data_IF_182097405689
#
_entry.id   IF_182097405689
#
_cell.length_a   1.000
_cell.length_b   1.000
_cell.length_c   1.000
_cell.angle_alpha   90.00
_cell.angle_beta   90.00
_cell.angle_gamma   90.00
#
_symmetry.space_group_name_H-M   'P 1'
#
loop_
_entity.id
_entity.type
_entity.pdbx_description
1 polymer ?
#
# COMPACT_ATOMS: atom_id res chain seq x y z
N UNK A 1 -11.83 -2.99 9.24
CA UNK A 1 -10.82 -4.29 9.26
C UNK A 1 -9.59 -3.99 9.43
N UNK A 2 -8.07 -4.17 10.23
CA UNK A 2 -7.08 -4.28 9.82
C UNK A 2 -6.51 -5.81 9.94
N UNK A 3 -5.61 -5.61 9.01
CA UNK A 3 -4.81 -6.92 8.67
C UNK A 3 -3.35 -6.34 8.65
N UNK A 4 -2.91 -7.78 10.02
CA UNK A 4 -0.96 -7.40 10.02
C UNK A 4 -0.48 -8.01 9.53
N UNK A 5 -0.60 -9.00 7.87
CA UNK A 5 0.45 -9.79 7.68
C UNK A 5 1.87 -9.34 8.02
N UNK A 6 2.65 -10.95 8.37
CA UNK A 6 4.56 -10.44 8.24
C UNK A 6 4.90 -10.45 6.70
N UNK A 7 6.16 -10.28 6.76
CA UNK A 7 6.53 -10.07 5.38
C UNK A 7 7.84 -11.71 5.43
N UNK A 8 7.61 -11.64 4.22
CA UNK A 8 8.20 -13.25 3.73
C UNK A 8 10.15 -12.62 4.19
N UNK A 9 10.66 -11.57 3.85
CA UNK A 9 11.69 -10.79 4.60
C UNK A 9 12.01 -9.66 4.86
N UNK A 10 12.77 -9.34 5.44
CA UNK A 10 12.76 -7.78 6.26
C UNK A 10 13.88 -6.91 5.09
N UNK A 11 14.79 -7.17 4.18
CA UNK A 11 15.40 -6.33 3.80
C UNK A 11 14.73 -5.59 2.81
N UNK A 12 15.61 -4.24 2.38
CA UNK A 12 14.63 -2.81 1.57
C UNK A 12 14.12 -3.69 0.18
N UNK A 13 14.82 -4.56 -0.44
CA UNK A 13 14.25 -5.04 -2.21
C UNK A 13 13.21 -5.66 -1.71
N UNK A 14 12.88 -6.01 -0.85
CA UNK A 14 11.42 -7.26 -0.41
C UNK A 14 10.35 -6.15 -0.11
N UNK A 15 10.49 -4.91 1.10
CA UNK A 15 9.74 -3.85 1.70
C UNK A 15 9.21 -2.88 0.40
N UNK A 16 10.45 -2.64 -0.53
CA UNK A 16 10.15 -1.70 -1.58
C UNK A 16 8.90 -2.42 -3.03
N UNK A 17 9.52 -3.41 -2.94
CA UNK A 17 8.75 -4.54 -4.29
C UNK A 17 6.76 -4.75 -3.12
N UNK A 18 6.49 -4.73 -2.61
CA UNK A 18 5.58 -4.59 -1.34
C UNK A 18 4.70 -2.97 -1.71
N UNK A 19 5.22 -2.10 -1.27
CA UNK A 19 4.42 -0.92 -1.50
C UNK A 19 4.62 -0.46 -2.46
N UNK A 20 5.22 -0.74 -3.42
CA UNK A 20 5.37 -0.51 -5.25
C UNK A 20 3.72 -1.58 -5.47
N UNK A 21 3.59 -2.80 -5.09
CA UNK A 21 2.96 -3.33 -5.72
C UNK A 21 1.37 -2.87 -4.92
N UNK A 22 1.43 -1.97 -3.71
CA UNK A 22 0.49 -1.95 -2.81
C UNK A 22 -0.30 -0.01 -3.43
N UNK A 23 0.39 0.43 -4.13
CA UNK A 23 0.37 1.58 -4.90
C UNK A 23 -0.28 1.40 -5.98
N UNK A 24 -0.13 0.23 -6.83
CA UNK A 24 -0.48 -0.19 -8.00
C UNK A 24 -1.79 -0.35 -8.05
N UNK A 25 -2.15 -1.49 -6.59
CA UNK A 25 -3.21 -1.92 -7.00
C UNK A 25 -4.29 -1.38 -5.98
N UNK A 26 -3.84 -0.06 -5.75
CA UNK A 26 -4.32 1.00 -4.84
C UNK A 26 -5.53 1.31 -5.01
N UNK A 27 -6.42 1.33 -6.33
CA UNK A 27 -7.53 2.37 -7.02
C UNK A 27 -8.39 1.06 -7.16
N UNK A 28 -7.91 -0.25 -7.08
CA UNK A 28 -8.46 -1.32 -7.84
C UNK A 28 -9.26 -1.99 -6.11
N UNK A 29 -8.28 -1.94 -5.31
CA UNK A 29 -8.63 -2.43 -4.03
C UNK A 29 -9.98 -1.68 -3.10
N UNK A 30 -10.05 -0.10 -3.71
CA UNK A 30 -10.65 1.19 -3.21
C UNK A 30 -11.90 1.09 -3.88
N UNK A 31 -12.01 0.14 -4.94
CA UNK A 31 -13.12 0.06 -5.96
C UNK A 31 -13.62 -1.16 -5.88
N UNK A 32 -13.01 -1.90 -5.67
CA UNK A 32 -13.52 -3.57 -5.08
C UNK A 32 -13.89 -3.64 -3.81
N UNK A 33 -13.73 -2.50 -2.47
CA UNK A 33 -14.36 -2.51 -1.23
C UNK A 33 -15.68 -1.63 -1.44
N UNK A 34 -16.30 -1.47 -2.63
CA UNK A 34 -17.45 -0.57 -2.43
C UNK A 34 -17.83 0.21 -1.55
N UNK A 35 -16.54 1.09 -1.34
CA UNK A 35 -16.70 2.35 -0.60
C UNK A 35 -18.00 3.08 -0.62
N UNK A 36 -19.00 2.84 -0.10
CA UNK A 36 -20.17 3.42 -0.33
C UNK A 36 -19.91 5.05 -0.81
N UNK A 37 -20.45 5.78 -1.98
CA UNK A 37 -20.30 6.97 -2.21
C UNK A 37 -20.31 7.59 -1.15
N UNK A 38 -21.26 8.00 0.15
CA UNK A 38 -21.99 8.16 1.19
C UNK A 38 -20.40 8.26 2.27
N UNK A 39 -20.28 6.84 2.11
CA UNK A 39 -18.47 7.04 3.24
C UNK A 39 -17.15 8.02 2.88
N UNK A 40 -17.80 8.30 1.57
CA UNK A 40 -16.15 8.74 0.69
C UNK A 40 -16.06 9.78 1.52
N UNK A 41 -16.98 10.26 2.36
CA UNK A 41 -16.97 11.95 3.42
C UNK A 41 -16.43 11.87 4.81
N UNK A 42 -15.58 10.64 4.91
CA UNK A 42 -15.31 10.68 6.65
C UNK A 42 -13.87 10.11 6.14
N UNK A 43 -12.64 11.21 6.13
CA UNK A 43 -11.53 10.42 5.77
C UNK A 43 -10.91 9.92 7.27
N UNK A 44 -10.94 9.04 7.60
CA UNK A 44 -10.70 8.16 8.79
C UNK A 44 -9.05 8.10 8.54
N UNK A 45 -8.66 7.78 7.07
CA UNK A 45 -7.39 6.77 6.72
C UNK A 45 -7.02 7.26 5.71
N UNK A 46 -5.60 8.18 5.52
CA UNK A 46 -5.09 8.89 4.17
C UNK A 46 -4.65 7.85 3.58
N UNK A 47 -4.57 8.09 2.52
CA UNK A 47 -3.47 7.17 1.14
C UNK A 47 -1.98 7.98 1.14
N UNK A 48 -1.32 7.80 0.51
CA UNK A 48 0.18 8.46 0.48
C UNK A 48 0.04 9.67 -0.68
N UNK A 49 0.96 10.47 -0.49
CA UNK A 49 0.81 11.83 -1.30
C UNK A 49 1.73 10.44 -2.52
N UNK A 50 1.03 12.09 -4.04
CA UNK A 50 1.89 11.38 -5.11
C UNK A 50 3.24 11.57 -5.14
N UNK A 51 4.61 12.21 -4.68
CA UNK A 51 5.45 12.59 -4.89
C UNK A 51 6.28 10.68 -4.06
N UNK A 52 5.51 10.99 -3.28
CA UNK A 52 6.51 9.44 -2.44
C UNK A 52 5.96 8.48 -3.21
N UNK A 53 4.70 8.02 -4.01
CA UNK A 53 3.89 7.26 -4.66
C UNK A 53 5.29 6.99 -5.94
N UNK A 54 5.39 8.24 -6.31
CA UNK A 54 6.20 8.24 -7.69
C UNK A 54 7.52 8.05 -7.36
N UNK A 55 8.30 8.44 -6.62
CA UNK A 55 9.90 7.87 -5.78
C UNK A 55 9.77 6.59 -5.69
N UNK A 56 8.77 6.12 -4.86
CA UNK A 56 9.02 4.74 -5.19
C UNK A 56 9.01 3.89 -6.35
N UNK A 57 7.74 4.04 -7.29
CA UNK A 57 7.48 3.03 -8.38
C UNK A 57 8.33 3.38 -9.14
N UNK A 58 9.42 4.55 -9.46
CA UNK A 58 10.65 4.37 -10.36
C UNK A 58 11.40 3.54 -10.30
N UNK A 59 11.67 2.65 -11.30
CA UNK A 59 12.71 1.52 -11.33
C UNK A 59 14.16 2.07 -10.36
N UNK A 60 14.53 2.90 -10.56
CA UNK A 60 16.02 2.75 -10.22
C UNK A 60 15.99 3.23 -8.90
N UNK A 61 15.08 3.31 -8.24
CA UNK A 61 14.69 3.27 -6.67
C UNK A 61 14.85 2.03 -6.25
N UNK A 62 16.12 2.26 -5.73
CA UNK A 62 16.85 0.89 -4.55
C UNK A 62 18.08 1.39 -3.85
N UNK A 63 17.11 2.03 -2.78
CA UNK A 63 17.92 2.10 -1.40
C UNK A 63 18.53 1.31 -0.40
N UNK A 64 18.80 1.26 0.30
CA UNK A 64 19.37 0.32 1.62
C UNK A 64 18.43 0.50 2.42
N UNK A 65 17.89 -0.16 3.49
CA UNK A 65 17.21 0.10 5.10
C UNK A 65 17.20 1.11 5.03
N UNK A 66 18.16 1.79 5.53
CA UNK A 66 18.42 3.09 6.70
C UNK A 66 17.79 4.27 5.36
N UNK A 67 17.85 4.32 4.18
CA UNK A 67 17.36 5.24 2.99
C UNK A 67 16.08 5.30 2.77
N UNK A 68 15.72 3.72 2.67
CA UNK A 68 13.49 3.46 2.77
C UNK A 68 13.72 3.99 4.12
N UNK A 69 13.68 3.98 5.08
CA UNK A 69 13.18 4.40 6.48
C UNK A 69 13.24 5.67 6.49
N UNK A 70 13.98 6.65 6.02
CA UNK A 70 14.08 8.10 5.84
C UNK A 70 13.66 8.60 4.91
N UNK A 71 13.60 8.19 4.16
CA UNK A 71 12.21 8.33 2.77
C UNK A 71 10.95 8.32 3.47
N UNK A 72 10.68 7.31 4.32
CA UNK A 72 9.33 7.25 4.23
C UNK A 72 8.99 7.70 5.63
N UNK A 73 10.36 7.99 6.21
CA UNK A 73 9.68 9.77 7.68
C UNK A 73 9.58 10.74 7.24
N UNK A 74 10.50 11.00 5.97
CA UNK A 74 10.21 12.65 5.34
C UNK A 74 9.07 12.86 5.07
N UNK A 75 7.87 11.44 3.99
CA UNK A 75 7.27 12.03 3.68
C UNK A 75 6.11 11.06 4.43
N UNK A 76 6.09 10.44 5.54
CA UNK A 76 5.21 9.71 6.29
C UNK A 76 5.25 9.65 7.23
N UNK A 77 5.29 11.12 8.31
CA UNK A 77 5.94 11.06 9.96
C UNK A 77 4.62 10.31 10.52
N UNK A 78 3.86 9.81 10.59
CA UNK A 78 2.15 9.40 10.37
C UNK A 78 1.55 8.33 10.65
N UNK A 79 1.58 7.70 11.91
CA UNK A 79 0.64 6.37 11.39
C UNK A 79 -0.71 6.56 10.88
N UNK A 80 -1.09 7.59 10.29
CA UNK A 80 -2.42 7.76 9.85
C UNK A 80 -2.30 7.51 8.06
N UNK A 81 -1.86 6.23 7.60
CA UNK A 81 -1.50 5.83 6.61
C UNK A 81 -2.39 4.66 6.29
N UNK A 82 -3.03 4.24 4.77
CA UNK A 82 -3.85 2.83 4.60
C UNK A 82 -2.84 2.18 4.67
N UNK A 83 -1.69 1.86 4.64
CA UNK A 83 -0.56 1.15 4.71
C UNK A 83 0.65 1.94 6.01
N UNK A 84 0.41 1.49 7.36
CA UNK A 84 0.81 2.20 8.31
C UNK A 84 2.47 1.22 8.30
N UNK A 85 3.61 2.43 8.22
CA UNK A 85 4.87 1.35 7.84
C UNK A 85 5.43 0.93 9.37
N UNK A 86 5.05 1.99 10.05
CA UNK A 86 6.06 2.88 11.30
C UNK A 86 6.20 1.59 12.67
N UNK A 87 5.08 0.88 12.84
CA UNK A 87 5.98 -0.43 13.07
C UNK A 87 6.43 -1.22 12.91
N UNK A 88 6.79 -1.49 11.72
CA UNK A 88 7.59 -2.72 10.86
C UNK A 88 9.31 -1.94 10.64
N UNK A 89 9.32 -0.51 10.79
CA UNK A 89 10.25 0.52 10.72
C UNK A 89 10.89 0.65 12.03
N UNK A 90 9.88 0.84 12.94
CA UNK A 90 10.66 0.70 14.59
C UNK A 90 10.97 -0.51 15.13
N UNK A 91 10.25 -2.11 14.29
CA UNK A 91 11.41 -2.85 14.53
C UNK A 91 12.51 -3.33 14.04
N UNK A 92 13.07 -2.47 12.71
CA UNK A 92 14.21 -2.47 12.10
C UNK A 92 15.02 -1.70 12.52
N UNK A 93 14.48 -0.30 13.00
CA UNK A 93 15.28 1.16 13.68
C UNK A 93 14.77 1.58 14.28
N UNK A 94 14.56 1.40 15.49
CA UNK A 94 13.51 2.33 16.44
C UNK A 94 13.88 3.53 16.84
N UNK A 95 15.50 3.85 17.09
CA UNK A 95 15.94 4.86 17.33
C UNK A 95 15.92 6.25 16.29
N UNK A 96 16.04 5.68 15.14
CA UNK A 96 15.66 6.22 13.31
C UNK A 96 14.18 6.64 13.92
N UNK A 97 12.98 6.05 13.70
CA UNK A 97 11.92 6.56 14.26
C UNK A 97 11.15 6.64 15.31
N UNK A 98 12.03 7.37 16.51
CA UNK A 98 11.76 7.70 17.32
C UNK A 98 12.31 9.62 17.20
N UNK A 99 13.86 9.55 16.80
CA UNK A 99 14.22 11.12 16.19
C UNK A 99 12.93 11.97 15.44
N UNK A 100 12.05 11.07 14.46
CA UNK A 100 11.38 11.91 13.68
C UNK A 100 9.96 11.94 14.52
N UNK A 101 9.40 11.09 15.32
CA UNK A 101 7.90 10.18 15.94
C UNK A 101 7.77 9.96 16.83
N UNK A 102 7.52 11.20 18.01
CA UNK A 102 6.67 10.94 18.89
C UNK A 102 5.38 10.20 19.12
N UNK A 103 5.23 9.23 19.29
CA UNK A 103 3.71 8.57 19.25
C UNK A 103 3.95 7.18 20.02
N UNK A 104 3.31 7.19 21.00
CA UNK A 104 3.66 5.86 22.21
C UNK A 104 2.98 5.02 21.28
N UNK A 105 1.73 4.90 20.49
CA UNK A 105 0.98 4.02 20.00
C UNK A 105 1.72 3.29 18.80
N UNK A 106 2.79 3.79 18.58
CA UNK A 106 3.89 3.02 17.36
C UNK A 106 4.79 2.21 18.41
N UNK A 107 3.82 0.60 17.97
CA UNK A 107 4.74 -0.97 18.54
C UNK A 107 5.31 -1.05 17.85
N UNK A 108 6.58 -1.73 17.77
CA UNK A 108 7.20 -2.05 16.97
C UNK A 108 6.95 -3.76 16.56
N UNK A 109 6.70 -4.10 15.42
CA UNK A 109 6.81 -5.45 14.89
C UNK A 109 6.88 -5.81 13.82
N UNK A 110 7.21 -7.15 13.36
CA UNK A 110 7.80 -7.52 11.71
C UNK A 110 6.41 -7.51 10.75
N UNK A 111 5.54 -6.55 10.77
CA UNK A 111 4.50 -6.99 10.04
C UNK A 111 4.24 -5.52 9.56
N UNK A 112 3.31 -5.71 8.22
CA UNK A 112 2.50 -4.40 7.61
C UNK A 112 1.80 -3.82 8.65
N UNK A 113 1.00 -2.46 8.83
CA UNK A 113 -0.25 -2.74 9.23
C UNK A 113 -1.24 -2.12 7.89
N UNK A 114 -1.76 -3.08 7.59
CA UNK A 114 -3.19 -2.94 6.23
C UNK A 114 -4.42 -2.49 7.25
N UNK A 115 -4.66 -0.99 6.77
CA UNK A 115 -5.91 0.01 7.34
C UNK A 115 -6.64 0.02 6.12
N UNK A 116 -7.94 -1.25 6.24
CA UNK A 116 -9.15 -0.88 5.25
C UNK A 116 -9.84 0.01 5.79
N UNK A 117 -10.64 0.93 4.73
CA UNK A 117 -11.78 1.71 5.18
C UNK A 117 -12.94 1.20 5.56
N UNK A 118 -13.12 -0.23 5.19
CA UNK A 118 -14.56 -0.70 5.39
C UNK A 118 -14.64 -2.22 6.09
N UNK A 119 -15.67 -1.70 6.83
CA UNK A 119 -15.70 -3.64 7.84
C UNK A 119 -17.38 -3.07 8.25
N UNK A 120 -17.70 -4.00 6.82
CA UNK A 120 -19.06 -3.96 6.45
C UNK A 120 -19.95 -5.52 7.46
N UNK A 121 -19.78 -5.04 8.89
CA UNK A 121 -19.88 -6.30 9.72
C UNK A 121 -21.17 -6.93 9.52
N UNK A 122 -22.47 -6.02 9.47
CA UNK A 122 -23.81 -5.88 9.11
C UNK A 122 -24.37 -6.58 8.02
N UNK A 123 -23.39 -6.33 6.83
CA UNK A 123 -24.00 -7.10 5.36
C UNK A 123 -23.41 -8.53 5.44
N UNK A 124 -24.32 -9.78 5.09
CA UNK A 124 -23.94 -10.42 5.05
C UNK A 124 -23.44 -11.44 3.98
N UNK A 125 -23.36 -10.36 3.25
CA UNK A 125 -22.69 -10.84 1.96
C UNK A 125 -20.82 -10.38 2.31
N UNK A 126 -20.97 -9.51 3.28
CA UNK A 126 -19.45 -9.17 3.57
C UNK A 126 -18.84 -10.62 4.27
N UNK A 127 -17.58 -10.72 4.20
CA UNK A 127 -16.75 -11.37 5.21
C UNK A 127 -15.14 -11.40 5.17
N UNK A 128 -14.23 -11.69 5.81
CA UNK A 128 -12.89 -11.64 5.81
C UNK A 128 -12.23 -12.14 4.76
N UNK A 129 -12.42 -12.60 3.50
CA UNK A 129 -12.46 -13.31 2.81
C UNK A 129 -12.07 -12.16 1.56
N UNK A 130 -12.59 -10.94 1.88
CA UNK A 130 -12.50 -10.35 0.72
C UNK A 130 -11.30 -9.37 1.00
N UNK A 131 -11.15 -8.90 2.31
CA UNK A 131 -10.33 -7.80 2.23
C UNK A 131 -8.62 -8.85 2.41
N UNK A 132 -8.73 -10.10 2.94
CA UNK A 132 -8.03 -11.30 2.96
C UNK A 132 -7.24 -11.28 0.98
N UNK A 133 -8.05 -11.70 0.12
CA UNK A 133 -7.82 -12.02 -1.19
C UNK A 133 -7.23 -10.54 -2.05
N UNK A 134 -7.92 -9.45 -1.86
CA UNK A 134 -7.16 -8.46 -1.77
C UNK A 134 -6.00 -8.19 -1.95
N UNK A 135 -5.21 -8.59 -0.48
CA UNK A 135 -4.13 -8.81 0.18
C UNK A 135 -3.16 -9.49 -1.07
N UNK A 136 -3.97 -10.43 -0.50
CA UNK A 136 -2.80 -11.97 -1.56
C UNK A 136 -2.73 -11.17 -3.10
N UNK A 137 -3.70 -10.64 -3.87
CA UNK A 137 -2.86 -10.01 -5.12
C UNK A 137 -1.69 -9.35 -4.91
N UNK A 138 -1.80 -8.14 -3.50
CA UNK A 138 -0.22 -7.62 -3.43
C UNK A 138 1.00 -8.84 -2.99
N UNK A 139 0.32 -9.56 -2.38
CA UNK A 139 1.61 -10.38 -2.16
C UNK A 139 1.85 -11.33 -3.45
N UNK A 140 1.23 -11.87 -4.33
CA UNK A 140 1.30 -12.49 -5.56
C UNK A 140 2.10 -11.27 -6.54
N UNK A 141 1.41 -10.08 -6.55
CA UNK A 141 2.16 -9.04 -7.51
C UNK A 141 3.67 -8.72 -7.36
N UNK A 142 3.73 -8.61 -5.55
CA UNK A 142 4.87 -8.17 -5.02
C UNK A 142 6.03 -9.29 -5.22
N UNK A 143 5.85 -10.34 -5.50
CA UNK A 143 6.78 -11.77 -5.54
C UNK A 143 6.79 -12.17 -7.02
N UNK A 144 5.88 -11.36 -7.81
CA UNK A 144 6.54 -11.92 -9.45
C UNK A 144 7.17 -10.35 -9.60
N UNK A 145 8.46 -9.98 -9.80
CA UNK A 145 9.37 -8.70 -10.38
C UNK A 145 9.23 -8.56 -11.84
N UNK A 146 9.08 -9.00 -12.77
CA UNK A 146 8.61 -8.85 -13.73
C UNK A 146 7.31 -7.75 -14.44
N UNK A 147 6.25 -8.64 -13.37
CA UNK A 147 5.15 -8.39 -13.72
C UNK A 147 4.82 -7.25 -12.63
N UNK A 148 5.67 -6.67 -11.78
CA UNK A 148 5.78 -5.82 -10.90
C UNK A 148 5.98 -4.97 -11.75
N UNK A 149 7.40 -4.71 -11.96
CA UNK A 149 8.10 -4.02 -13.02
C UNK A 149 6.91 -3.40 -14.14
N UNK A 150 6.61 -4.14 -15.26
CA UNK A 150 5.60 -3.51 -16.07
C UNK A 150 4.07 -2.85 -15.18
N UNK A 151 3.80 -3.10 -13.86
CA UNK A 151 2.63 -2.62 -13.30
C UNK A 151 3.10 -1.33 -12.94
N UNK A 152 4.37 -0.97 -12.58
CA UNK A 152 4.81 0.45 -12.06
C UNK A 152 5.15 1.31 -13.44
N UNK A 153 5.75 0.62 -14.57
CA UNK A 153 5.80 1.24 -16.01
C UNK A 153 4.40 1.70 -16.04
N UNK A 154 3.55 1.41 -16.15
CA UNK A 154 1.80 1.54 -16.13
C UNK A 154 1.39 2.57 -15.44
N UNK A 155 1.38 2.61 -14.47
CA UNK A 155 1.30 2.87 -13.10
C UNK A 155 1.75 4.41 -13.20
N UNK A 156 2.66 4.33 -13.43
CA UNK A 156 3.65 6.18 -13.55
C UNK A 156 2.93 6.86 -14.86
N UNK A 157 2.70 6.55 -15.85
CA UNK A 157 1.87 6.72 -17.09
C UNK A 157 0.73 7.29 -16.48
N UNK A 158 -0.10 6.62 -15.89
CA UNK A 158 -1.50 6.91 -15.35
C UNK A 158 -1.22 8.21 -14.02
N UNK A 159 -0.17 8.18 -13.04
CA UNK A 159 -0.07 8.91 -11.82
C UNK A 159 -0.18 10.00 -12.80
N UNK A 160 0.53 10.49 -13.28
CA UNK A 160 0.88 11.94 -14.57
C UNK A 160 -0.31 12.20 -15.25
N UNK A 161 -1.87 11.16 -15.03
CA UNK A 161 -2.50 11.95 -15.63
C UNK A 161 -3.74 13.33 -14.65
N UNK A 162 -3.85 14.35 -15.21
CA UNK A 162 -4.72 15.18 -14.06
C UNK A 162 -6.08 14.67 -13.67
N UNK A 163 -6.34 14.06 -14.47
CA UNK A 163 -8.30 13.43 -14.58
C UNK A 163 -7.89 11.34 -13.81
N UNK A 164 -6.76 11.03 -13.20
CA UNK A 164 -6.58 9.55 -12.31
C UNK A 164 -7.74 9.50 -11.29
N UNK A 165 -8.25 10.17 -10.59
CA UNK A 165 -8.82 10.17 -9.42
C UNK A 165 -10.50 10.02 -9.97
N UNK A 166 -10.69 10.65 -11.34
CA UNK A 166 -11.97 10.74 -11.41
C UNK A 166 -12.66 9.67 -12.51
N UNK A 167 -12.02 9.07 -13.37
CA UNK A 167 -12.31 8.31 -14.67
C UNK A 167 -12.01 6.52 -14.32
N UNK A 168 -11.73 6.33 -13.15
CA UNK A 168 -11.60 4.93 -12.50
C UNK A 168 -11.31 3.79 -13.21
N UNK A 169 -9.95 4.37 -14.48
CA UNK A 169 -9.77 4.39 -15.55
C UNK A 169 -8.62 2.98 -15.02
N UNK A 170 -7.70 3.01 -14.17
CA UNK A 170 -6.65 2.47 -13.71
C UNK A 170 -7.02 0.95 -13.07
N UNK A 171 -7.99 1.46 -12.32
CA UNK A 171 -9.19 0.20 -11.63
C UNK A 171 -9.30 -1.07 -12.27
N UNK A 172 -9.77 -0.28 -13.26
CA UNK A 172 -10.39 -1.43 -14.40
C UNK A 172 -9.31 -2.13 -14.92
N UNK A 173 -8.31 -1.51 -15.72
CA UNK A 173 -7.02 -2.03 -16.36
C UNK A 173 -6.08 -2.69 -15.09
N UNK A 174 -6.37 -2.45 -13.86
CA UNK A 174 -5.66 -3.61 -12.90
C UNK A 174 -6.17 -4.80 -13.24
N UNK A 175 -7.88 -4.51 -12.60
CA UNK A 175 -8.84 -5.49 -12.94
C UNK A 175 -8.39 -6.80 -14.19
N UNK A 176 -8.23 -6.29 -15.27
CA UNK A 176 -7.81 -6.93 -16.64
C UNK A 176 -6.54 -7.30 -16.55
N UNK A 177 -5.59 -6.59 -15.79
CA UNK A 177 -4.32 -7.47 -15.68
C UNK A 177 -4.18 -8.57 -14.32
N UNK A 178 -4.78 -8.10 -13.40
CA UNK A 178 -5.01 -9.43 -12.60
C UNK A 178 -5.37 -10.31 -13.08
N UNK A 179 -6.87 -10.50 -14.16
CA UNK A 179 -7.58 -11.55 -14.63
C UNK A 179 -6.63 -12.56 -15.61
N UNK A 180 -5.73 -11.92 -16.60
CA UNK A 180 -4.93 -11.95 -16.88
C UNK A 180 -3.63 -13.09 -16.71
N UNK A 181 -3.09 -12.70 -15.21
CA UNK A 181 -2.06 -13.13 -14.44
C UNK A 181 -2.52 -14.61 -13.76
N UNK A 182 -3.74 -14.83 -13.80
CA UNK A 182 -4.81 -15.81 -13.07
C UNK A 182 -5.05 -17.11 -14.23
N UNK A 183 -4.67 -16.74 -15.63
CA UNK A 183 -5.37 -17.11 -16.67
C UNK A 183 -4.22 -18.19 -17.16
#
# INVERSE_FOLDING_TARGET
VHLNPELPALDAATIVNYLRAYFCLYDWIVAHEKIDTARRLTPYINHFGKDYIAMLIDRDYAPDLPGLIDDYLEHNPSRNRSLDMLPLFAHLDEDRVRAVVDDARVKARPTFHYRLPNCDIDNPDWNLGQPWGMWLEIEQLASHPQRLEQMCERYAGELNRLTHALEGRWAAEVGELLANYHA
#
